data_IF_677490611620
#
_entry.id   IF_677490611620
#
_cell.length_a   1.000
_cell.length_b   1.000
_cell.length_c   1.000
_cell.angle_alpha   90.00
_cell.angle_beta   90.00
_cell.angle_gamma   90.00
#
_symmetry.space_group_name_H-M   'P 1'
#
loop_
_entity.id
_entity.type
_entity.pdbx_description
1 polymer ?
#
# COMPACT_ATOMS: atom_id res chain seq x y z
N UNK A 1 3.71 -26.10 -15.58
CA UNK A 1 3.48 -26.01 -14.58
C UNK A 1 2.37 -24.73 -14.56
N UNK A 2 1.18 -24.75 -13.44
CA UNK A 2 0.27 -23.24 -13.52
C UNK A 2 1.14 -21.90 -13.13
N UNK A 3 0.70 -21.10 -13.29
CA UNK A 3 1.32 -19.36 -13.27
C UNK A 3 1.69 -19.40 -12.07
N UNK A 4 0.90 -19.38 -11.03
CA UNK A 4 0.68 -19.32 -9.50
C UNK A 4 2.15 -19.97 -8.81
N UNK A 5 2.57 -21.11 -9.23
CA UNK A 5 3.80 -21.66 -8.92
C UNK A 5 5.05 -21.16 -9.65
N UNK A 6 5.01 -20.77 -10.52
CA UNK A 6 5.87 -20.04 -11.12
C UNK A 6 6.51 -18.57 -10.58
N UNK A 7 5.45 -17.75 -10.27
CA UNK A 7 5.18 -16.57 -9.13
C UNK A 7 5.92 -16.90 -7.64
N UNK A 8 5.41 -17.87 -7.35
CA UNK A 8 5.83 -18.34 -6.15
C UNK A 8 7.36 -18.39 -5.62
N UNK A 9 7.80 -19.73 -6.66
CA UNK A 9 9.35 -20.04 -7.36
C UNK A 9 10.21 -18.71 -7.09
N UNK A 10 10.04 -17.93 -8.22
CA UNK A 10 10.39 -16.55 -8.43
C UNK A 10 10.68 -15.36 -7.27
N UNK A 11 9.66 -15.58 -6.41
CA UNK A 11 9.62 -14.71 -4.78
C UNK A 11 10.66 -15.22 -4.08
N UNK A 12 10.41 -16.45 -3.76
CA UNK A 12 11.19 -17.59 -2.98
C UNK A 12 12.62 -17.34 -3.04
N UNK A 13 13.12 -17.58 -4.45
CA UNK A 13 14.64 -17.31 -5.16
C UNK A 13 14.68 -16.02 -5.03
N UNK A 14 14.04 -14.88 -5.48
CA UNK A 14 14.53 -13.79 -5.17
C UNK A 14 14.66 -13.28 -3.65
N UNK A 15 14.18 -13.90 -3.07
CA UNK A 15 14.19 -13.31 -1.50
C UNK A 15 15.26 -14.09 -1.01
N UNK A 16 15.68 -15.47 -1.33
CA UNK A 16 16.63 -16.00 -1.20
C UNK A 16 18.23 -15.50 -1.70
N UNK A 17 18.40 -14.96 -2.84
CA UNK A 17 19.59 -14.19 -3.40
C UNK A 17 19.35 -12.76 -3.05
N UNK A 18 18.29 -12.34 -2.68
CA UNK A 18 18.41 -10.79 -1.64
C UNK A 18 19.13 -11.24 0.07
N UNK A 19 18.81 -11.97 0.43
CA UNK A 19 19.71 -12.36 1.29
C UNK A 19 20.96 -12.91 1.68
N UNK A 20 21.57 -13.40 1.04
CA UNK A 20 22.07 -13.67 0.36
C UNK A 20 23.62 -12.77 -0.03
N UNK A 21 23.02 -11.86 -0.51
CA UNK A 21 23.69 -10.56 -1.19
C UNK A 21 23.91 -9.45 -0.08
N UNK A 22 23.03 -10.28 1.07
CA UNK A 22 22.88 -8.56 1.64
C UNK A 22 23.73 -9.49 2.89
N UNK A 23 23.85 -10.52 3.06
CA UNK A 23 24.83 -11.56 3.99
C UNK A 23 26.16 -11.46 3.99
N UNK A 24 26.61 -11.34 2.32
CA UNK A 24 27.80 -11.52 2.29
C UNK A 24 28.83 -9.70 1.97
N UNK A 25 27.36 -8.65 2.03
CA UNK A 25 27.82 -7.09 1.61
C UNK A 25 27.69 -6.48 3.50
N UNK A 26 27.48 -7.15 4.33
CA UNK A 26 26.67 -6.54 5.42
C UNK A 26 28.28 -6.45 6.10
N UNK A 27 29.12 -6.82 6.55
CA UNK A 27 30.52 -6.48 6.94
C UNK A 27 31.50 -5.43 6.27
N UNK A 28 31.21 -5.41 4.99
CA UNK A 28 32.18 -4.14 4.07
C UNK A 28 31.86 -3.40 4.24
N UNK A 29 32.48 -1.87 4.62
CA UNK A 29 32.58 -0.57 4.65
C UNK A 29 32.30 0.13 3.48
N UNK A 30 32.90 -0.58 2.72
CA UNK A 30 33.16 0.22 0.98
C UNK A 30 32.40 -1.04 0.29
N UNK A 31 31.07 -1.26 -0.09
CA UNK A 31 30.10 -1.98 -1.37
C UNK A 31 30.96 -2.48 -2.51
N UNK A 32 31.12 -3.85 -2.92
CA UNK A 32 31.97 -4.23 -4.15
C UNK A 32 31.21 -3.79 -5.23
N UNK A 33 31.76 -2.96 -6.36
CA UNK A 33 31.01 -2.52 -7.39
C UNK A 33 29.90 -3.07 -8.08
N UNK A 34 29.87 -4.77 -8.01
CA UNK A 34 28.86 -5.45 -8.82
C UNK A 34 27.57 -5.34 -7.95
N UNK A 35 27.72 -5.07 -6.68
CA UNK A 35 27.04 -5.13 -6.26
C UNK A 35 25.90 -3.79 -6.27
N UNK A 36 26.09 -2.98 -6.71
CA UNK A 36 25.52 -1.42 -7.51
C UNK A 36 24.88 -1.60 -8.69
N UNK A 37 25.51 -2.41 -9.43
CA UNK A 37 25.18 -2.97 -10.63
C UNK A 37 23.85 -3.94 -10.93
N UNK A 38 23.86 -4.58 -9.70
CA UNK A 38 22.83 -5.45 -9.09
C UNK A 38 21.73 -5.05 -9.00
N UNK A 39 21.71 -3.99 -7.94
CA UNK A 39 20.80 -3.01 -7.12
C UNK A 39 20.30 -2.20 -8.18
N UNK A 40 20.56 -1.81 -9.50
CA UNK A 40 20.41 -0.72 -10.22
C UNK A 40 19.65 -1.82 -11.26
N UNK A 41 19.97 -2.91 -11.44
CA UNK A 41 19.54 -3.44 -12.36
C UNK A 41 18.29 -4.32 -12.13
N UNK A 42 18.15 -4.46 -10.71
CA UNK A 42 16.78 -5.10 -9.98
C UNK A 42 15.78 -3.87 -10.17
N UNK A 43 16.46 -2.71 -9.51
CA UNK A 43 15.96 -1.84 -9.40
C UNK A 43 15.23 -0.98 -10.42
N UNK A 44 15.55 -1.33 -12.29
CA UNK A 44 15.10 -0.89 -12.89
C UNK A 44 14.23 -1.67 -13.50
N UNK A 45 14.65 -3.48 -13.40
CA UNK A 45 13.26 -4.30 -13.30
C UNK A 45 11.88 -4.13 -13.17
N UNK A 46 12.43 -3.77 -11.77
CA UNK A 46 10.76 -3.54 -10.75
C UNK A 46 10.17 -2.02 -11.24
N UNK A 47 10.90 -1.14 -11.68
CA UNK A 47 10.56 0.19 -11.46
C UNK A 47 9.07 -0.02 -12.70
N UNK A 48 10.00 -1.08 -13.74
CA UNK A 48 9.52 -1.14 -15.32
C UNK A 48 8.41 -2.50 -14.96
N UNK A 49 8.07 -2.91 -14.09
CA UNK A 49 7.14 -4.00 -13.77
C UNK A 49 5.61 -3.34 -13.22
N UNK A 50 6.45 -2.07 -11.79
CA UNK A 50 5.40 -1.41 -11.29
C UNK A 50 4.51 -0.66 -12.05
N UNK A 51 5.55 0.52 -12.97
CA UNK A 51 4.99 1.18 -14.03
C UNK A 51 3.76 0.36 -15.38
N UNK A 52 4.47 -0.66 -15.39
CA UNK A 52 3.34 -1.47 -15.97
C UNK A 52 1.85 -1.81 -15.38
N UNK A 53 1.80 -2.23 -13.77
CA UNK A 53 0.67 -2.78 -13.48
C UNK A 53 0.08 -1.34 -13.30
N UNK A 54 0.85 -0.07 -12.93
CA UNK A 54 0.48 1.17 -12.59
C UNK A 54 -0.85 1.83 -13.89
N UNK A 55 0.21 1.37 -14.64
CA UNK A 55 -0.80 2.08 -16.54
C UNK A 55 -1.87 1.52 -16.29
N UNK A 56 -2.08 -0.55 -16.21
CA UNK A 56 -3.04 -0.37 -16.47
C UNK A 56 -4.27 -0.41 -14.93
N UNK A 57 -3.91 -0.33 -13.89
CA UNK A 57 -5.29 -0.03 -13.00
C UNK A 57 -6.32 0.92 -13.07
N UNK A 58 -5.92 2.32 -13.63
CA UNK A 58 -6.91 3.85 -13.88
C UNK A 58 -7.78 3.27 -14.80
N UNK A 59 -7.47 3.07 -16.10
CA UNK A 59 -8.20 2.65 -17.12
C UNK A 59 -8.92 1.13 -16.78
N UNK A 60 -9.06 0.05 -15.94
CA UNK A 60 -9.83 -1.03 -15.44
C UNK A 60 -10.37 -0.87 -14.42
N UNK A 61 -10.14 -0.04 -13.72
CA UNK A 61 -11.20 0.06 -12.55
C UNK A 61 -12.00 1.27 -12.53
N UNK A 62 -11.74 2.05 -13.93
CA UNK A 62 -13.05 2.97 -14.16
C UNK A 62 -14.11 1.88 -15.08
N UNK A 63 -13.36 1.08 -16.33
CA UNK A 63 -14.25 0.41 -17.17
C UNK A 63 -14.68 -0.63 -16.40
N UNK A 64 -14.08 -1.48 -15.57
CA UNK A 64 -15.07 -2.16 -14.29
C UNK A 64 -16.23 -1.86 -13.53
N UNK A 65 -16.06 -0.88 -13.05
CA UNK A 65 -17.09 0.19 -12.06
C UNK A 65 -18.17 -0.11 -13.06
N UNK A 66 -17.99 1.02 -14.13
CA UNK A 66 -19.00 1.82 -14.97
C UNK A 66 -20.02 0.32 -15.47
N UNK A 67 -19.08 -0.42 -16.14
CA UNK A 67 -19.63 -1.81 -16.75
C UNK A 67 -20.33 -2.65 -15.73
N UNK A 68 -20.02 -2.44 -14.21
CA UNK A 68 -20.40 -3.29 -13.36
C UNK A 68 -21.93 -2.79 -12.70
N UNK A 69 -21.86 -1.41 -12.42
CA UNK A 69 -22.87 -0.54 -12.60
C UNK A 69 -24.28 -0.92 -12.80
N UNK A 70 -23.55 -0.33 -14.77
CA UNK A 70 -24.50 -0.57 -15.26
C UNK A 70 -25.09 -1.75 -16.05
N UNK A 71 -25.17 -2.95 -15.42
CA UNK A 71 -25.13 -4.03 -15.55
C UNK A 71 -26.21 -4.31 -14.14
N UNK A 72 -26.36 -4.13 -13.15
CA UNK A 72 -27.02 -4.20 -12.06
C UNK A 72 -28.26 -3.11 -12.18
N UNK A 73 -28.25 -2.11 -13.12
CA UNK A 73 -29.52 -1.62 -13.51
C UNK A 73 -30.04 -0.33 -12.48
N UNK A 74 -31.35 0.42 -12.93
CA UNK A 74 -31.54 1.57 -11.71
C UNK A 74 -32.15 0.98 -10.71
N UNK A 75 -32.55 -0.07 -10.12
CA UNK A 75 -32.91 -0.85 -8.93
C UNK A 75 -32.59 -0.31 -7.65
N UNK A 76 -33.39 -0.93 -6.70
CA UNK A 76 -32.93 -0.24 -4.79
C UNK A 76 -31.57 -1.47 -4.96
N UNK A 77 -31.51 -2.44 -5.87
CA UNK A 77 -30.08 -3.38 -5.00
C UNK A 77 -28.82 -2.73 -5.57
N UNK A 78 -28.73 -1.96 -6.04
CA UNK A 78 -27.62 -0.96 -5.48
C UNK A 78 -27.20 -0.14 -4.42
N UNK A 79 -28.36 0.40 -3.86
CA UNK A 79 -28.36 0.61 -2.68
C UNK A 79 -28.14 -0.08 -1.59
N UNK A 80 -28.61 -1.71 -1.28
CA UNK A 80 -28.24 -2.52 -0.58
C UNK A 80 -27.45 -2.63 -0.31
N UNK A 81 -26.81 -3.58 -1.44
CA UNK A 81 -25.65 -4.20 -1.85
C UNK A 81 -24.75 -3.29 -1.24
N UNK A 82 -24.48 -1.71 -1.43
CA UNK A 82 -23.54 -0.56 -1.32
C UNK A 82 -23.38 -0.73 0.18
N UNK A 83 -24.92 -0.50 1.32
CA UNK A 83 -24.75 -0.68 2.31
C UNK A 83 -24.31 -1.95 3.24
N UNK A 84 -24.90 -3.36 2.95
CA UNK A 84 -24.50 -4.91 3.10
C UNK A 84 -22.91 -4.44 2.67
N UNK A 85 -22.10 -4.00 1.75
CA UNK A 85 -20.76 -4.09 1.30
C UNK A 85 -19.74 -3.13 2.11
N UNK A 86 -20.21 -2.06 2.77
CA UNK A 86 -19.75 -1.19 3.99
C UNK A 86 -19.79 -1.55 5.11
N UNK A 87 -21.45 -2.13 5.74
CA UNK A 87 -21.21 -2.50 6.81
C UNK A 87 -20.58 -3.99 6.82
N UNK A 88 -20.20 -4.99 6.14
CA UNK A 88 -19.14 -5.78 5.76
C UNK A 88 -17.68 -5.45 5.91
N UNK A 89 -17.45 -4.67 5.21
CA UNK A 89 -15.88 -4.07 5.27
C UNK A 89 -15.51 -3.48 6.54
N UNK A 90 -16.63 -2.61 6.86
CA UNK A 90 -16.39 -1.71 8.22
C UNK A 90 -16.30 -2.93 9.29
N UNK A 91 -17.38 -3.86 9.73
CA UNK A 91 -17.21 -4.62 10.68
C UNK A 91 -15.92 -5.58 10.72
N UNK A 92 -15.62 -6.05 9.47
CA UNK A 92 -14.30 -6.67 9.27
C UNK A 92 -12.81 -5.81 9.41
N UNK A 93 -13.23 -4.74 9.44
CA UNK A 93 -11.90 -3.85 9.58
C UNK A 93 -11.57 -3.44 10.85
N UNK A 94 -12.79 -3.60 11.77
CA UNK A 94 -12.85 -3.12 13.34
C UNK A 94 -12.14 -4.49 13.94
N UNK A 95 -13.07 -5.61 13.65
CA UNK A 95 -12.06 -6.74 13.96
C UNK A 95 -11.03 -7.29 13.75
N UNK A 96 -10.23 -6.78 12.70
CA UNK A 96 -8.67 -6.96 12.14
C UNK A 96 -7.95 -5.83 13.09
N UNK A 97 -8.73 -4.76 13.15
CA UNK A 97 -7.77 -3.77 14.30
C UNK A 97 -7.73 -4.33 15.83
N UNK A 98 -8.85 -4.81 15.96
CA UNK A 98 -9.24 -5.60 17.28
C UNK A 98 -7.93 -6.15 17.70
N UNK A 99 -8.04 -7.80 16.50
CA UNK A 99 -7.06 -8.53 16.61
C UNK A 99 -5.69 -8.08 16.50
N UNK A 100 -5.00 -7.17 15.51
CA UNK A 100 -3.95 -6.48 15.50
C UNK A 100 -3.69 -5.75 16.93
N UNK A 101 -4.41 -4.82 17.40
CA UNK A 101 -4.12 -4.55 18.97
C UNK A 101 -3.86 -5.59 19.99
N UNK A 102 -5.01 -6.56 20.02
CA UNK A 102 -4.36 -7.80 20.86
C UNK A 102 -3.18 -8.30 20.89
N UNK A 103 -3.00 -8.49 19.57
CA UNK A 103 -1.02 -9.06 18.97
C UNK A 103 -0.06 -8.12 19.72
N UNK A 104 -0.24 -6.37 19.37
CA UNK A 104 0.95 -6.12 19.58
C UNK A 104 1.06 -5.82 20.92
N UNK A 105 -0.45 -5.39 21.83
CA UNK A 105 -0.28 -5.55 23.39
C UNK A 105 0.21 -6.93 23.79
N UNK A 106 0.38 -7.72 23.47
CA UNK A 106 0.51 -9.69 23.87
C UNK A 106 2.21 -9.20 23.64
N UNK A 107 2.41 -9.58 22.40
CA UNK A 107 3.83 -9.68 21.94
C UNK A 107 4.49 -8.12 22.52
N UNK A 108 4.63 -7.23 22.61
CA UNK A 108 5.00 -5.53 22.66
C UNK A 108 5.96 -5.32 22.14
N UNK A 109 5.80 -5.33 20.94
CA UNK A 109 7.19 -5.73 20.05
C UNK A 109 7.11 -4.24 19.54
N UNK A 110 8.46 -3.50 20.57
CA UNK A 110 8.76 -2.11 20.82
C UNK A 110 9.75 -2.35 21.85
N UNK A 111 9.93 -2.76 22.65
CA UNK A 111 10.42 -2.78 24.22
C UNK A 111 11.47 -3.59 23.49
N UNK A 112 12.38 -2.26 23.46
CA UNK A 112 14.07 -2.53 23.30
C UNK A 112 15.16 -2.02 24.00
N UNK A 113 16.24 -2.06 23.75
CA UNK A 113 16.77 -1.64 24.95
C UNK A 113 17.19 -0.12 24.37
N UNK A 114 17.69 0.95 25.42
CA UNK A 114 17.34 2.06 24.53
C UNK A 114 18.64 2.61 23.90
N UNK A 115 19.36 2.23 23.80
CA UNK A 115 20.59 1.70 22.72
C UNK A 115 20.34 1.09 21.34
N UNK A 116 19.82 -0.16 21.51
CA UNK A 116 19.50 0.05 20.34
C UNK A 116 18.15 0.53 19.78
N UNK A 117 17.65 1.15 20.29
CA UNK A 117 16.50 2.16 19.70
C UNK A 117 17.45 3.49 19.43
N UNK A 118 18.33 4.28 19.33
CA UNK A 118 18.61 4.83 19.23
C UNK A 118 19.74 4.73 17.99
N UNK A 119 19.98 3.29 17.77
CA UNK A 119 20.82 3.03 16.74
C UNK A 119 19.32 2.61 15.67
N UNK A 120 18.64 2.14 15.69
CA UNK A 120 17.26 1.81 14.82
C UNK A 120 16.95 3.52 14.45
N UNK A 121 16.77 4.38 15.59
CA UNK A 121 16.38 5.67 14.75
C UNK A 121 17.31 6.54 13.89
N UNK A 122 18.63 5.72 14.21
CA UNK A 122 19.64 6.78 13.27
C UNK A 122 19.64 6.16 11.93
N UNK A 123 19.63 4.90 12.01
CA UNK A 123 19.50 3.97 10.75
C UNK A 123 18.65 4.27 10.01
N UNK A 124 17.37 4.98 10.57
CA UNK A 124 15.99 5.18 9.67
C UNK A 124 16.16 6.53 8.93
N UNK A 125 16.09 6.66 7.76
CA UNK A 125 15.78 7.30 6.62
C UNK A 125 14.95 8.88 6.60
N UNK A 126 15.13 9.35 6.46
CA UNK A 126 14.69 10.90 6.33
C UNK A 126 13.14 10.83 5.77
N UNK A 127 12.92 10.01 4.80
CA UNK A 127 11.68 9.42 4.10
C UNK A 127 10.86 8.95 5.17
N UNK A 128 10.98 8.57 6.41
CA UNK A 128 10.30 7.51 7.66
C UNK A 128 9.77 8.38 8.51
N UNK A 129 11.41 9.47 8.67
CA UNK A 129 10.50 10.33 9.94
C UNK A 129 9.33 11.44 9.13
N UNK A 130 9.08 11.89 8.05
CA UNK A 130 7.91 12.75 7.10
C UNK A 130 6.54 11.78 7.63
N UNK A 131 7.04 10.54 7.29
CA UNK A 131 5.67 9.80 7.44
C UNK A 131 5.21 9.22 8.59
N UNK A 132 6.10 9.31 9.69
CA UNK A 132 5.90 9.51 10.97
C UNK A 132 5.13 10.78 11.36
N UNK A 133 5.30 11.73 10.72
CA UNK A 133 5.25 13.23 11.30
C UNK A 133 3.85 13.60 10.98
N UNK A 134 3.33 12.78 9.79
CA UNK A 134 2.22 12.89 9.23
C UNK A 134 1.11 12.11 9.27
N UNK A 135 1.73 10.99 10.10
CA UNK A 135 0.90 9.94 10.44
C UNK A 135 0.34 10.59 11.71
N UNK A 136 1.13 11.13 12.78
CA UNK A 136 0.75 11.49 14.31
C UNK A 136 -0.24 12.34 13.90
N UNK A 137 -0.18 13.28 12.54
CA UNK A 137 -0.67 14.61 12.08
C UNK A 137 -2.12 14.63 11.80
N UNK A 138 -2.18 13.29 11.44
CA UNK A 138 -3.74 12.86 10.73
C UNK A 138 -4.27 12.01 12.14
N UNK A 139 -3.46 11.84 12.50
CA UNK A 139 -3.71 10.89 13.76
C UNK A 139 -4.98 12.16 15.25
N UNK A 140 -4.35 12.92 15.66
CA UNK A 140 -4.63 14.40 15.96
C UNK A 140 -5.96 14.88 14.94
N UNK A 141 -6.46 14.61 14.15
CA UNK A 141 -7.34 15.26 12.56
C UNK A 141 -8.19 15.04 12.89
N UNK A 142 -8.75 14.39 13.35
CA UNK A 142 -9.93 13.73 14.04
C UNK A 142 -11.31 13.31 13.04
N UNK A 143 -12.33 14.30 13.25
CA UNK A 143 -13.52 14.62 12.34
C UNK A 143 -12.96 15.41 11.08
N UNK A 144 -11.81 16.30 11.35
CA UNK A 144 -11.75 17.12 9.84
C UNK A 144 -11.38 16.18 8.98
N UNK A 145 -10.44 15.01 9.12
CA UNK A 145 -9.85 13.95 8.24
C UNK A 145 -11.21 13.53 7.76
N UNK A 146 -12.13 13.18 8.43
CA UNK A 146 -13.45 12.33 8.19
C UNK A 146 -13.82 13.71 6.74
N UNK A 147 -14.32 14.90 7.04
CA UNK A 147 -14.51 15.90 6.30
C UNK A 147 -13.62 15.98 4.93
N UNK A 148 -12.33 15.59 5.18
CA UNK A 148 -11.51 15.52 4.02
C UNK A 148 -11.68 14.71 3.32
N UNK A 149 -11.82 13.46 3.51
CA UNK A 149 -11.82 12.37 2.82
C UNK A 149 -13.44 12.30 2.33
N UNK A 150 -14.22 12.59 2.73
CA UNK A 150 -15.48 13.28 1.64
C UNK A 150 -15.43 14.11 0.65
N UNK A 151 -14.28 15.36 0.89
CA UNK A 151 -13.63 16.49 -0.40
C UNK A 151 -13.25 15.10 -0.93
N UNK A 152 -12.32 14.61 -0.97
CA UNK A 152 -12.04 13.95 -2.09
C UNK A 152 -12.55 12.79 -2.19
N UNK A 153 -14.13 12.74 -2.27
CA UNK A 153 -14.48 11.61 -2.95
C UNK A 153 -15.36 12.31 -4.28
N UNK A 154 -15.19 13.48 -4.03
CA UNK A 154 -15.61 14.66 -5.33
C UNK A 154 -14.88 15.59 -6.01
N UNK A 155 -13.87 15.31 -6.72
CA UNK A 155 -13.05 15.58 -7.36
C UNK A 155 -13.08 16.48 -8.25
N UNK A 156 -12.81 18.07 -8.02
CA UNK A 156 -13.22 19.31 -8.94
C UNK A 156 -12.57 18.98 -10.20
N UNK A 157 -11.61 18.24 -10.57
CA UNK A 157 -11.11 17.59 -12.12
C UNK A 157 -11.07 16.27 -12.40
N UNK A 158 -11.95 15.45 -13.15
CA UNK A 158 -11.38 14.14 -12.92
C UNK A 158 -10.19 13.71 -14.07
N UNK A 159 -9.78 14.26 -15.15
CA UNK A 159 -8.49 14.05 -15.33
C UNK A 159 -6.97 14.04 -14.51
N UNK A 160 -7.58 15.68 -13.63
CA UNK A 160 -6.44 15.69 -12.87
C UNK A 160 -6.54 14.41 -11.69
N UNK A 161 -7.67 14.37 -11.27
CA UNK A 161 -8.01 12.74 -10.39
C UNK A 161 -7.06 11.41 -11.03
N UNK A 162 -7.02 11.18 -12.32
CA UNK A 162 -6.42 10.22 -12.60
C UNK A 162 -4.97 10.26 -13.26
N UNK A 163 -4.01 11.24 -13.07
CA UNK A 163 -2.88 11.91 -13.63
C UNK A 163 -2.46 11.43 -12.20
N UNK A 164 -3.19 11.82 -10.90
CA UNK A 164 -2.73 11.77 -9.50
C UNK A 164 -3.06 10.67 -8.80
N UNK A 165 -3.49 9.77 -9.99
CA UNK A 165 -4.01 8.85 -9.08
C UNK A 165 -5.02 8.31 -7.80
N UNK A 166 -5.88 9.60 -7.58
CA UNK A 166 -6.65 9.61 -6.95
C UNK A 166 -7.57 8.67 -6.90
N UNK A 167 -7.85 7.45 -6.44
CA UNK A 167 -8.67 6.67 -6.79
C UNK A 167 -10.45 6.59 -5.97
N UNK A 168 -10.00 7.16 -4.78
CA UNK A 168 -11.14 7.10 -4.49
C UNK A 168 -12.77 8.07 -5.28
N UNK A 169 -11.77 8.91 -5.97
CA UNK A 169 -12.93 9.97 -6.30
C UNK A 169 -13.03 9.97 -7.82
N UNK A 170 -11.97 8.67 -8.17
CA UNK A 170 -11.93 7.91 -9.65
C UNK A 170 -13.40 6.90 -9.49
N UNK A 171 -13.50 5.91 -8.56
CA UNK A 171 -14.27 5.27 -7.96
C UNK A 171 -15.75 6.02 -7.84
N UNK A 172 -16.20 7.48 -7.42
CA UNK A 172 -16.86 7.75 -7.01
C UNK A 172 -17.98 8.35 -8.55
N UNK A 173 -16.82 8.69 -9.24
CA UNK A 173 -17.14 9.19 -10.52
C UNK A 173 -17.70 8.19 -11.15
N UNK A 174 -17.19 6.78 -11.05
CA UNK A 174 -17.65 5.51 -12.07
C UNK A 174 -19.19 5.27 -11.66
N UNK A 175 -18.97 5.61 -10.54
CA UNK A 175 -20.57 4.97 -10.20
C UNK A 175 -21.66 5.38 -10.15
#
# INVERSE_FOLDING_TARGET
MALHFKILISLALAFSIGLFVNFETSELKQKPSWFFYFLEACQFVGTLFLNALKMVVIPLIITSIICGVAKIGAESNFKKLGLKTFGFYGLSGILAVTVGLLCVNIFEPGIVNPEIREEMLSSYNAFDQEKLGSAMQRADGGWANLIEIFHRMVPTNLFKAAVEGQLLGLIFFSL
#
